data_IF_818466003740
#
_entry.id   IF_818466003740
#
_cell.length_a   1.000
_cell.length_b   1.000
_cell.length_c   1.000
_cell.angle_alpha   90.00
_cell.angle_beta   90.00
_cell.angle_gamma   90.00
#
_symmetry.space_group_name_H-M   'P 1'
#
loop_
_entity.id
_entity.type
_entity.pdbx_description
1 polymer ?
#
# COMPACT_ATOMS: atom_id res chain seq x y z
N UNK A 1 2.83 -19.14 3.73
CA UNK A 1 2.83 -19.34 4.77
C UNK A 1 4.78 -18.60 4.58
N UNK A 2 5.54 -18.46 3.42
CA UNK A 2 6.68 -18.30 3.24
C UNK A 2 6.97 -16.91 2.87
N UNK A 3 5.82 -15.79 2.36
CA UNK A 3 6.15 -14.52 2.01
C UNK A 3 5.67 -13.50 3.05
N UNK A 4 5.62 -13.87 4.03
CA UNK A 4 5.54 -12.72 5.60
C UNK A 4 6.94 -12.83 5.92
N UNK A 5 7.86 -13.61 5.84
CA UNK A 5 9.36 -13.98 6.66
C UNK A 5 10.60 -13.82 5.41
N UNK A 6 9.88 -13.79 4.08
CA UNK A 6 10.80 -12.94 3.65
C UNK A 6 11.29 -11.70 3.47
N UNK A 7 12.62 -11.24 4.39
CA UNK A 7 13.59 -10.09 4.28
C UNK A 7 13.76 -9.36 3.35
N UNK A 8 13.62 -10.16 2.06
CA UNK A 8 14.16 -9.85 0.76
C UNK A 8 12.79 -9.04 0.76
N UNK A 9 12.60 -7.59 -0.03
CA UNK A 9 12.03 -7.02 0.21
C UNK A 9 11.33 -6.76 -1.59
N UNK A 10 12.19 -7.79 -2.58
CA UNK A 10 12.33 -7.68 -3.88
C UNK A 10 10.63 -8.29 -4.82
N UNK A 11 9.61 -8.45 -4.18
CA UNK A 11 8.68 -8.28 -4.94
C UNK A 11 7.51 -7.42 -4.43
N UNK A 12 6.94 -6.35 -4.70
CA UNK A 12 5.75 -6.26 -4.97
C UNK A 12 4.79 -6.87 -4.74
N UNK A 13 4.63 -7.41 -3.50
CA UNK A 13 3.42 -8.39 -2.58
C UNK A 13 2.54 -7.36 -1.83
N UNK A 14 2.79 -6.13 -1.64
CA UNK A 14 2.72 -5.27 -0.30
C UNK A 14 1.14 -4.98 -0.67
N UNK A 15 0.31 -4.91 -1.74
CA UNK A 15 -0.99 -4.91 -1.69
C UNK A 15 -1.61 -6.08 -0.98
N UNK A 16 -1.34 -7.43 -0.90
CA UNK A 16 -2.14 -8.43 -0.56
C UNK A 16 -1.73 -8.84 0.67
N UNK A 17 -0.32 -7.54 1.01
CA UNK A 17 0.04 -8.13 2.58
C UNK A 17 -0.63 -7.04 3.65
N UNK A 18 -0.75 -6.23 3.00
CA UNK A 18 -1.47 -4.80 3.54
C UNK A 18 -2.89 -5.37 4.25
N UNK A 19 -3.64 -6.30 4.01
CA UNK A 19 -4.62 -6.92 4.57
C UNK A 19 -4.55 -7.40 5.28
N UNK A 20 -3.21 -8.24 5.83
CA UNK A 20 -2.98 -9.05 7.07
C UNK A 20 -2.19 -8.24 7.38
N UNK A 21 -1.70 -7.26 7.63
CA UNK A 21 -1.50 -6.15 8.29
C UNK A 21 -2.31 -5.56 9.10
N UNK A 22 -3.26 -4.87 8.61
CA UNK A 22 -4.37 -4.53 8.97
C UNK A 22 -5.03 -5.40 9.89
N UNK A 23 -5.09 -6.66 9.94
CA UNK A 23 -6.00 -7.67 10.70
C UNK A 23 -5.30 -8.06 11.97
N UNK A 24 -3.41 -8.01 11.59
CA UNK A 24 -2.82 -7.96 12.90
C UNK A 24 -2.77 -6.62 13.52
N UNK A 25 -3.17 -5.34 13.41
CA UNK A 25 -2.87 -4.38 13.75
C UNK A 25 -4.25 -4.09 14.66
N UNK A 26 -5.02 -4.64 14.22
CA UNK A 26 -6.42 -4.79 14.25
C UNK A 26 -6.74 -6.00 15.80
N UNK A 27 -6.10 -6.87 15.96
CA UNK A 27 -6.03 -8.04 17.07
C UNK A 27 -4.99 -7.22 17.54
N UNK A 28 -4.24 -6.50 17.54
CA UNK A 28 -2.98 -5.84 18.57
C UNK A 28 -3.97 -4.73 19.58
N UNK A 29 -4.39 -3.91 18.84
CA UNK A 29 -5.00 -3.14 19.45
C UNK A 29 -6.69 -3.31 20.03
N UNK A 30 -6.84 -4.55 19.55
CA UNK A 30 -7.75 -5.14 20.87
C UNK A 30 -7.57 -5.60 21.64
N UNK A 31 -6.28 -6.47 21.80
CA UNK A 31 -5.75 -6.92 22.75
C UNK A 31 -5.22 -5.88 24.18
N UNK A 32 -4.64 -4.82 23.14
CA UNK A 32 -4.37 -3.41 24.41
C UNK A 32 -5.16 -3.01 24.77
N UNK A 33 -6.46 -3.19 24.33
CA UNK A 33 -7.71 -2.39 24.75
C UNK A 33 -8.13 -3.08 25.95
N UNK A 34 -8.01 -4.26 25.56
CA UNK A 34 -8.66 -5.56 27.04
C UNK A 34 -7.38 -5.44 28.20
N UNK A 35 -6.11 -5.15 27.94
CA UNK A 35 -4.97 -5.09 28.76
C UNK A 35 -5.04 -4.01 29.59
N UNK A 36 -5.01 -2.99 28.64
CA UNK A 36 -5.42 -1.32 29.83
C UNK A 36 -6.75 -1.63 30.57
N UNK A 37 -7.50 -1.89 30.37
CA UNK A 37 -9.15 -1.97 31.01
C UNK A 37 -9.01 -3.03 32.04
N UNK A 38 -8.31 -3.94 32.24
CA UNK A 38 -8.04 -4.94 33.49
C UNK A 38 -7.36 -3.75 34.28
N UNK A 39 -5.79 -3.81 33.96
CA UNK A 39 -4.85 -2.63 34.46
C UNK A 39 -5.59 -1.57 35.14
N UNK A 40 -6.51 -0.42 34.98
CA UNK A 40 -7.43 0.41 34.89
C UNK A 40 -8.09 -0.26 35.85
N UNK A 41 -9.29 -1.23 35.99
CA UNK A 41 -9.60 -1.81 37.12
C UNK A 41 -8.86 -1.95 38.27
N UNK A 42 -7.53 -2.72 38.20
CA UNK A 42 -6.50 -2.92 39.28
C UNK A 42 -6.69 -1.49 39.98
N UNK A 43 -6.48 -0.69 39.62
CA UNK A 43 -6.18 0.82 40.17
C UNK A 43 -7.45 1.44 40.69
N UNK A 44 -8.52 1.32 39.91
CA UNK A 44 -9.65 2.05 40.68
C UNK A 44 -10.83 1.74 39.69
N UNK A 45 -11.68 1.74 40.48
CA UNK A 45 -13.08 1.20 39.43
C UNK A 45 -13.68 2.28 39.03
N UNK A 46 -13.62 3.83 39.42
CA UNK A 46 -14.31 4.65 38.27
C UNK A 46 -12.83 4.97 37.24
N UNK A 47 -11.83 4.73 37.31
CA UNK A 47 -10.85 4.97 36.31
C UNK A 47 -11.15 3.36 35.02
N UNK A 48 -11.58 2.34 35.93
CA UNK A 48 -11.84 1.11 35.04
C UNK A 48 -13.16 1.39 33.80
N UNK A 49 -14.28 2.26 34.77
CA UNK A 49 -15.49 2.06 34.00
C UNK A 49 -14.67 3.75 32.79
N UNK A 50 -13.95 4.66 33.30
CA UNK A 50 -13.70 5.63 32.59
C UNK A 50 -13.18 5.15 30.36
N UNK A 51 -12.04 4.27 31.81
CA UNK A 51 -11.23 3.52 30.10
C UNK A 51 -11.98 2.70 29.44
N UNK A 52 -13.19 1.62 30.23
CA UNK A 52 -13.76 1.25 29.18
C UNK A 52 -15.12 1.63 28.42
N UNK A 53 -15.50 2.48 28.86
CA UNK A 53 -16.64 3.49 28.25
C UNK A 53 -16.13 4.48 27.12
N UNK A 54 -15.02 5.31 27.24
CA UNK A 54 -14.82 6.61 27.41
C UNK A 54 -13.38 6.53 26.70
N UNK A 55 -12.37 5.97 27.20
CA UNK A 55 -10.87 6.38 26.60
C UNK A 55 -11.28 5.19 25.45
N UNK A 56 -10.90 4.15 25.80
CA UNK A 56 -10.71 3.25 24.91
C UNK A 56 -11.11 2.76 23.72
N UNK A 57 -12.47 3.27 23.82
CA UNK A 57 -13.08 2.98 22.38
C UNK A 57 -13.09 3.99 21.51
N UNK A 58 -12.86 5.51 22.05
CA UNK A 58 -12.30 6.58 21.38
C UNK A 58 -10.63 6.19 20.57
N UNK A 59 -10.03 5.89 21.87
CA UNK A 59 -8.36 5.31 21.83
C UNK A 59 -8.46 4.56 20.76
N UNK A 60 -8.92 3.31 20.53
CA UNK A 60 -8.85 2.09 19.59
C UNK A 60 -9.40 2.75 18.42
N UNK A 61 -10.67 3.13 18.41
CA UNK A 61 -11.31 3.71 16.95
C UNK A 61 -10.55 4.74 16.16
N UNK A 62 -9.52 5.92 17.13
CA UNK A 62 -8.79 6.73 16.03
C UNK A 62 -7.70 5.71 15.66
N UNK A 63 -6.67 4.67 16.60
CA UNK A 63 -5.56 3.88 15.55
C UNK A 63 -5.94 2.85 14.58
N UNK A 64 -7.34 2.69 14.78
CA UNK A 64 -8.03 2.05 13.79
C UNK A 64 -7.48 3.12 12.23
N UNK A 65 -8.65 3.83 12.43
CA UNK A 65 -8.59 4.94 11.58
C UNK A 65 -7.38 5.14 11.05
N UNK A 66 -6.34 5.64 11.90
CA UNK A 66 -5.11 5.94 11.71
C UNK A 66 -4.23 4.63 10.50
N UNK A 67 -4.65 3.40 11.30
CA UNK A 67 -3.63 2.59 10.63
C UNK A 67 -4.83 2.23 9.00
N UNK A 68 -5.88 2.32 9.01
CA UNK A 68 -6.60 2.16 7.96
C UNK A 68 -6.37 3.34 6.87
N UNK A 69 -5.92 4.36 6.84
CA UNK A 69 -5.65 6.04 6.00
C UNK A 69 -4.34 5.66 5.71
N UNK A 70 -3.12 5.10 6.69
CA UNK A 70 -1.70 4.63 6.51
C UNK A 70 -1.44 3.76 5.47
N UNK A 71 -2.50 2.65 5.25
CA UNK A 71 -2.39 1.25 4.72
C UNK A 71 -2.89 1.27 3.75
N UNK A 72 -3.81 2.48 3.12
CA UNK A 72 -4.37 3.39 2.16
C UNK A 72 -3.72 3.75 1.60
N UNK A 73 -3.23 5.22 2.38
CA UNK A 73 -1.72 5.97 1.73
C UNK A 73 -0.82 5.01 0.77
N UNK A 74 -0.67 4.06 2.30
CA UNK A 74 0.93 2.94 1.15
C UNK A 74 0.42 2.21 0.13
N UNK A 75 -0.80 1.69 0.13
CA UNK A 75 -1.17 1.19 -1.16
C UNK A 75 -1.42 1.84 -2.12
N UNK A 76 -1.51 2.89 -2.06
CA UNK A 76 -2.18 4.34 -3.06
C UNK A 76 -0.96 4.71 -3.86
N UNK A 77 0.62 5.09 -2.78
CA UNK A 77 1.62 4.89 -3.34
C UNK A 77 2.36 4.18 -4.20
N UNK A 78 2.18 2.69 -3.89
CA UNK A 78 2.62 1.62 -4.40
C UNK A 78 2.12 1.40 -5.78
N UNK A 79 0.79 1.64 -5.89
CA UNK A 79 -0.10 1.76 -7.24
C UNK A 79 0.52 2.56 -8.38
N UNK A 80 0.59 3.79 -7.46
CA UNK A 80 1.03 4.64 -8.51
C UNK A 80 2.52 4.15 -8.82
N UNK A 81 3.66 3.63 -8.16
CA UNK A 81 4.92 3.79 -8.80
C UNK A 81 4.96 2.58 -9.95
N UNK A 82 3.45 1.57 -9.68
CA UNK A 82 3.79 0.11 -10.70
C UNK A 82 3.19 0.72 -12.19
N UNK A 83 2.18 1.97 -11.94
CA UNK A 83 1.61 2.23 -12.85
C UNK A 83 2.45 3.33 -13.85
N UNK A 84 3.67 4.05 -13.13
CA UNK A 84 4.55 4.77 -13.91
C UNK A 84 5.65 3.94 -14.53
N UNK A 85 6.05 2.70 -14.08
CA UNK A 85 6.41 1.87 -14.81
C UNK A 85 6.12 1.14 -16.07
N UNK A 86 4.82 0.85 -15.82
CA UNK A 86 3.61 0.62 -17.20
C UNK A 86 3.46 1.38 -18.36
N UNK A 87 3.70 2.91 -17.93
CA UNK A 87 3.13 3.72 -19.06
C UNK A 87 4.55 3.96 -19.58
N UNK A 88 6.13 4.29 -18.73
CA UNK A 88 7.22 4.25 -19.56
C UNK A 88 7.41 2.69 -20.46
N UNK A 89 7.02 1.88 -20.34
CA UNK A 89 7.18 0.43 -20.69
C UNK A 89 6.26 0.25 -21.84
N UNK A 90 5.04 0.99 -21.85
CA UNK A 90 4.22 1.49 -22.81
C UNK A 90 4.63 2.77 -24.26
N UNK A 91 5.22 3.73 -23.73
CA UNK A 91 5.54 4.49 -23.97
C UNK A 91 6.92 3.74 -25.47
N UNK A 92 8.32 3.43 -24.43
CA UNK A 92 8.80 2.66 -25.34
C UNK A 92 8.16 1.58 -26.44
N UNK A 93 7.19 0.98 -26.38
CA UNK A 93 6.27 -0.14 -27.32
C UNK A 93 5.78 0.74 -28.36
N UNK A 94 5.08 2.23 -28.13
CA UNK A 94 3.87 3.10 -28.60
C UNK A 94 4.51 4.23 -29.56
N UNK A 95 5.84 4.51 -29.88
CA UNK A 95 6.65 5.58 -29.97
C UNK A 95 7.70 5.03 -31.28
N UNK A 96 7.84 3.56 -30.85
CA UNK A 96 9.43 2.69 -31.84
C UNK A 96 8.52 2.01 -32.96
N UNK A 97 7.48 2.86 -33.43
CA UNK A 97 6.95 2.07 -35.02
C UNK A 97 6.72 3.03 -35.72
N UNK A 98 6.92 4.25 -36.25
CA UNK A 98 7.15 5.20 -37.45
C UNK A 98 8.16 4.10 -38.25
N UNK A 99 7.29 3.45 -39.32
CA UNK A 99 8.40 3.16 -39.97
C UNK A 99 9.19 4.36 -40.95
N UNK A 100 10.35 3.78 -41.24
CA UNK A 100 11.06 5.06 -41.69
C UNK A 100 11.08 5.70 -43.29
N UNK A 101 10.88 7.02 -43.76
CA UNK A 101 10.02 7.51 -44.64
C UNK A 101 10.40 6.39 -45.93
N UNK A 102 10.05 5.63 -46.76
CA UNK A 102 10.21 5.33 -47.73
C UNK A 102 10.37 6.33 -49.02
N UNK A 103 11.48 6.81 -48.84
CA UNK A 103 12.05 7.06 -49.66
C UNK A 103 11.95 6.76 -51.19
N UNK A 104 11.33 7.05 -52.83
CA UNK A 104 10.76 6.60 -54.05
C UNK A 104 12.90 6.49 -54.00
N UNK A 105 12.93 5.15 -55.18
CA UNK A 105 14.29 4.74 -55.39
C UNK A 105 14.64 5.81 -56.24
N UNK A 106 15.82 5.90 -56.11
CA UNK A 106 16.88 7.18 -56.68
C UNK A 106 16.87 6.77 -57.86
N UNK A 107 15.97 7.59 -58.77
CA UNK A 107 16.21 7.36 -60.41
C UNK A 107 17.38 8.12 -61.08
N UNK A 108 18.23 7.60 -61.44
CA UNK A 108 19.32 8.41 -61.94
C UNK A 108 18.87 8.98 -63.52
N UNK A 109 18.39 10.24 -63.54
CA UNK A 109 17.63 10.89 -64.67
C UNK A 109 19.10 10.63 -65.85
N UNK A 110 17.87 9.47 -66.35
CA UNK A 110 18.90 9.70 -68.01
C UNK A 110 18.99 10.45 -69.17
N UNK A 111 19.51 11.37 -68.63
CA UNK A 111 20.87 12.54 -69.50
C UNK A 111 21.73 12.26 -69.58
N UNK A 112 22.12 11.67 -70.61
CA UNK A 112 23.13 11.22 -71.23
C UNK A 112 22.82 12.03 -72.90
#
# INVERSE_FOLDING_TARGET
>A
MKALFDISFTRFIAPSIAKIVYLLVMVVIGISYFTFVILSFQQNAFLGILVLVVIGPIFSILYLVLARVGLESLIAAIRTAENTGELVRRGATGVGAVPPPSYPPYRPDARG
#
